data_IF_261803702428
#
_entry.id   IF_261803702428
#
_cell.length_a   1.000
_cell.length_b   1.000
_cell.length_c   1.000
_cell.angle_alpha   90.00
_cell.angle_beta   90.00
_cell.angle_gamma   90.00
#
_symmetry.space_group_name_H-M   'P 1'
#
loop_
_entity.id
_entity.type
_entity.pdbx_description
1 polymer ?
#
# COMPACT_ATOMS: atom_id res chain seq x y z
N UNK A 1 3.99 -62.23 -13.93
CA UNK A 1 3.51 -61.37 -15.02
C UNK A 1 3.52 -60.15 -15.12
N UNK A 2 4.56 -59.26 -15.95
CA UNK A 2 4.35 -58.20 -16.63
C UNK A 2 3.29 -57.29 -16.66
N UNK A 3 3.84 -55.68 -16.46
CA UNK A 3 4.37 -54.97 -17.70
C UNK A 3 4.92 -53.86 -16.83
N UNK A 4 6.05 -53.78 -17.30
CA UNK A 4 7.01 -51.98 -16.72
C UNK A 4 5.90 -51.33 -18.34
N UNK A 5 6.25 -50.15 -18.16
CA UNK A 5 5.59 -48.91 -18.88
C UNK A 5 6.93 -47.75 -18.92
N UNK A 6 7.42 -47.70 -19.74
CA UNK A 6 8.42 -46.71 -20.34
C UNK A 6 7.96 -45.13 -20.82
N UNK A 7 7.79 -43.73 -20.02
CA UNK A 7 9.07 -42.96 -20.81
C UNK A 7 8.60 -42.18 -22.05
N UNK A 8 8.69 -41.37 -21.62
CA UNK A 8 8.22 -40.12 -23.35
C UNK A 8 9.99 -38.81 -22.76
N UNK A 9 9.79 -38.91 -23.72
CA UNK A 9 11.31 -37.60 -23.93
C UNK A 9 10.50 -36.51 -24.58
N UNK A 10 10.93 -35.53 -24.83
CA UNK A 10 10.59 -34.34 -25.38
C UNK A 10 11.29 -34.17 -26.48
N UNK A 11 10.94 -34.00 -27.93
CA UNK A 11 11.93 -33.44 -29.24
C UNK A 11 11.91 -32.77 -28.97
N UNK A 12 12.88 -31.98 -29.77
CA UNK A 12 13.26 -30.51 -29.74
C UNK A 12 12.35 -29.56 -31.27
N UNK A 13 12.23 -28.28 -31.23
CA UNK A 13 11.81 -27.63 -32.50
C UNK A 13 12.37 -26.51 -32.89
N UNK A 14 13.24 -26.41 -33.70
CA UNK A 14 14.17 -25.24 -34.57
C UNK A 14 13.92 -23.97 -34.84
N UNK A 15 14.80 -23.35 -34.41
CA UNK A 15 15.38 -22.22 -35.21
C UNK A 15 14.16 -21.52 -36.40
N UNK A 16 14.57 -20.28 -36.37
CA UNK A 16 13.93 -19.25 -37.22
C UNK A 16 14.78 -17.87 -36.94
N UNK A 17 15.51 -17.68 -37.94
CA UNK A 17 16.76 -16.53 -38.23
C UNK A 17 16.11 -15.60 -38.85
N UNK A 18 16.04 -14.29 -37.78
CA UNK A 18 15.70 -12.98 -39.18
C UNK A 18 17.07 -11.82 -38.60
N UNK A 19 18.14 -11.68 -39.49
CA UNK A 19 17.98 -10.91 -40.18
C UNK A 19 18.22 -9.12 -40.06
N UNK A 20 19.37 -8.67 -39.80
CA UNK A 20 19.58 -7.60 -39.56
C UNK A 20 20.04 -6.46 -40.39
N UNK A 21 18.72 -5.63 -40.76
CA UNK A 21 18.46 -4.78 -41.31
C UNK A 21 19.10 -3.34 -41.28
N UNK A 22 19.67 -3.04 -42.41
CA UNK A 22 21.12 -1.57 -41.92
C UNK A 22 19.80 -0.60 -42.30
N UNK A 23 19.69 0.41 -41.77
CA UNK A 23 19.40 1.64 -42.35
C UNK A 23 19.65 2.88 -41.73
N UNK A 24 20.54 3.10 -42.76
CA UNK A 24 21.41 4.61 -42.65
C UNK A 24 20.72 5.94 -42.09
N UNK A 25 20.45 7.30 -41.70
CA UNK A 25 20.00 8.48 -41.72
C UNK A 25 21.41 8.73 -41.35
N UNK A 26 22.05 9.71 -42.63
CA UNK A 26 22.43 10.44 -42.94
C UNK A 26 21.60 12.10 -42.83
N UNK A 27 21.31 12.86 -41.57
CA UNK A 27 21.13 14.27 -41.91
C UNK A 27 21.99 15.24 -41.10
N UNK A 28 22.43 15.99 -41.57
CA UNK A 28 23.47 17.51 -41.50
C UNK A 28 23.14 18.17 -40.60
N UNK A 29 24.05 18.28 -39.48
CA UNK A 29 23.70 19.34 -38.47
C UNK A 29 23.81 20.91 -39.47
N UNK A 30 23.65 21.48 -39.38
CA UNK A 30 24.03 23.10 -39.99
C UNK A 30 23.77 23.82 -39.22
N UNK A 31 25.15 24.61 -38.10
CA UNK A 31 25.29 25.39 -37.68
C UNK A 31 24.48 27.13 -38.25
N UNK A 32 24.21 27.76 -37.00
CA UNK A 32 24.36 29.12 -36.92
C UNK A 32 24.01 30.34 -37.95
N UNK A 33 23.21 30.96 -37.65
CA UNK A 33 22.92 32.01 -38.51
C UNK A 33 22.47 33.10 -37.08
N UNK A 34 24.00 33.90 -36.91
CA UNK A 34 23.44 35.48 -35.73
C UNK A 34 22.81 36.36 -36.82
N UNK A 35 21.80 36.91 -35.75
CA UNK A 35 21.56 38.51 -35.91
C UNK A 35 21.10 39.11 -34.58
N UNK A 36 21.62 40.34 -34.57
CA UNK A 36 21.73 41.43 -33.19
C UNK A 36 20.43 42.43 -32.91
N UNK A 37 20.22 42.71 -31.91
CA UNK A 37 19.82 43.70 -31.44
C UNK A 37 18.10 43.66 -31.46
N UNK A 38 17.80 43.81 -30.32
CA UNK A 38 16.89 45.04 -29.55
C UNK A 38 16.51 44.91 -28.12
N UNK A 39 17.17 45.39 -27.63
CA UNK A 39 16.33 45.75 -26.45
C UNK A 39 15.28 46.42 -26.38
N UNK A 40 14.35 45.91 -25.15
CA UNK A 40 13.58 46.76 -24.65
C UNK A 40 13.50 46.90 -23.28
N UNK A 41 14.16 48.16 -22.40
CA UNK A 41 13.21 48.52 -21.27
C UNK A 41 13.05 47.62 -20.18
N UNK A 42 13.98 47.98 -19.17
CA UNK A 42 13.85 47.54 -17.86
C UNK A 42 12.34 47.55 -17.18
N UNK A 43 12.03 46.54 -17.01
CA UNK A 43 10.79 46.12 -15.58
C UNK A 43 11.14 46.28 -14.57
N UNK A 44 10.34 46.93 -13.94
CA UNK A 44 10.31 47.35 -12.04
C UNK A 44 10.74 46.05 -11.08
N UNK A 45 11.60 46.02 -10.33
CA UNK A 45 11.67 44.89 -9.96
C UNK A 45 10.87 44.65 -8.80
N UNK A 46 9.97 43.30 -9.23
CA UNK A 46 9.15 42.65 -8.38
C UNK A 46 9.73 42.19 -7.06
N UNK A 47 9.13 42.48 -5.86
CA UNK A 47 9.88 42.18 -4.50
C UNK A 47 10.14 40.92 -4.20
N UNK A 48 11.38 40.92 -3.92
CA UNK A 48 12.03 39.24 -3.56
C UNK A 48 11.36 38.79 -2.67
N UNK A 49 10.69 37.92 -2.78
CA UNK A 49 9.80 36.77 -1.88
C UNK A 49 10.63 36.51 -0.89
N UNK A 50 10.55 36.58 0.22
CA UNK A 50 10.98 35.92 1.64
C UNK A 50 11.18 34.64 1.12
N UNK A 51 12.94 34.25 1.32
CA UNK A 51 13.22 32.68 1.10
C UNK A 51 12.52 32.08 2.27
N UNK A 52 11.37 31.20 1.99
CA UNK A 52 10.82 30.38 3.00
C UNK A 52 12.19 29.70 3.59
N UNK A 53 13.27 29.87 4.11
CA UNK A 53 14.02 28.82 4.90
C UNK A 53 13.59 27.44 5.47
N UNK A 54 13.22 26.68 4.46
CA UNK A 54 12.51 25.06 4.82
C UNK A 54 14.11 24.96 5.92
N UNK A 55 13.19 24.67 6.69
CA UNK A 55 13.50 24.39 7.87
C UNK A 55 14.60 22.77 7.87
N UNK A 56 15.95 23.12 8.06
CA UNK A 56 16.47 21.87 7.58
C UNK A 56 16.47 20.67 8.99
N UNK A 57 15.62 19.75 8.18
CA UNK A 57 15.26 18.93 9.43
C UNK A 57 16.71 18.00 8.80
N UNK A 58 17.32 18.15 10.31
CA UNK A 58 18.37 17.07 10.59
C UNK A 58 17.99 15.69 10.30
N UNK A 59 18.41 14.79 8.86
CA UNK A 59 18.17 13.83 9.14
C UNK A 59 18.42 13.13 10.55
N UNK A 60 17.49 12.07 11.35
CA UNK A 60 17.64 11.80 11.96
C UNK A 60 18.40 10.82 12.19
N UNK A 61 19.62 10.44 13.44
CA UNK A 61 20.20 9.26 13.49
C UNK A 61 19.98 8.06 13.07
N UNK A 62 20.56 7.51 12.24
CA UNK A 62 20.86 6.09 12.24
C UNK A 62 20.79 5.25 13.16
N UNK A 63 19.66 4.45 13.02
CA UNK A 63 19.42 3.40 14.47
C UNK A 63 20.62 2.95 15.14
N UNK A 64 20.82 3.03 15.71
CA UNK A 64 21.86 2.45 16.94
C UNK A 64 22.07 0.70 17.03
N UNK A 65 23.34 0.58 15.96
CA UNK A 65 23.62 -0.77 15.59
C UNK A 65 23.10 -1.77 17.11
N UNK A 66 23.66 -1.24 18.57
CA UNK A 66 22.88 -1.26 19.68
C UNK A 66 21.80 -1.82 19.66
N UNK A 67 20.81 -0.85 19.11
CA UNK A 67 19.38 -1.04 19.06
C UNK A 67 18.59 -2.39 17.90
N UNK A 68 19.50 -2.22 17.08
CA UNK A 68 18.89 -3.06 16.39
C UNK A 68 19.38 -4.39 16.47
N UNK A 69 20.31 -4.39 16.85
CA UNK A 69 20.84 -5.98 18.18
C UNK A 69 20.17 -6.53 18.58
N UNK A 70 19.16 -5.48 19.94
CA UNK A 70 18.67 -5.68 20.75
C UNK A 70 17.14 -6.15 20.56
N UNK A 71 16.79 -5.42 19.72
CA UNK A 71 14.94 -5.80 18.72
C UNK A 71 15.77 -6.79 17.88
N UNK A 72 16.23 -7.96 17.55
CA UNK A 72 16.50 -8.67 16.61
C UNK A 72 17.01 -9.91 17.46
N UNK A 73 17.21 -9.66 18.71
CA UNK A 73 17.34 -10.57 19.93
C UNK A 73 15.89 -10.53 20.62
N UNK A 74 15.28 -9.58 20.58
CA UNK A 74 13.47 -9.73 21.34
C UNK A 74 12.82 -10.37 20.33
N UNK A 75 13.46 -10.23 19.22
CA UNK A 75 12.27 -10.65 17.80
C UNK A 75 12.85 -12.45 17.77
N UNK A 76 13.64 -12.42 18.28
CA UNK A 76 13.77 -13.98 17.69
C UNK A 76 13.28 -14.95 19.49
N UNK A 77 13.28 -14.15 20.47
CA UNK A 77 12.50 -14.57 22.02
C UNK A 77 11.03 -14.51 21.50
N UNK A 78 10.50 -13.63 20.78
CA UNK A 78 9.01 -13.72 20.83
C UNK A 78 8.67 -14.75 20.19
N UNK A 79 9.84 -15.30 19.53
CA UNK A 79 9.38 -16.61 17.98
C UNK A 79 9.54 -17.67 19.37
N UNK A 80 10.24 -18.19 19.66
CA UNK A 80 10.83 -19.34 20.89
C UNK A 80 9.82 -19.13 21.53
N UNK A 81 9.06 -17.85 21.90
CA UNK A 81 8.09 -18.29 23.49
C UNK A 81 6.25 -18.43 22.38
N UNK A 82 6.82 -18.25 21.49
CA UNK A 82 5.54 -18.50 20.55
C UNK A 82 5.53 -20.08 19.83
N UNK A 83 6.53 -20.67 19.96
CA UNK A 83 6.97 -22.07 19.50
C UNK A 83 6.78 -22.96 20.44
N UNK A 84 7.27 -22.46 21.82
CA UNK A 84 7.11 -23.18 23.48
C UNK A 84 5.63 -23.35 23.75
N UNK A 85 4.97 -23.06 23.21
CA UNK A 85 3.46 -23.05 23.36
C UNK A 85 2.47 -23.46 22.25
N UNK A 86 3.58 -24.01 21.09
CA UNK A 86 2.75 -24.44 18.95
C UNK A 86 1.98 -23.36 18.83
N UNK A 87 2.54 -22.22 18.92
CA UNK A 87 1.72 -20.80 17.92
C UNK A 87 2.70 -20.27 16.81
N UNK A 88 3.90 -20.70 16.55
CA UNK A 88 4.95 -20.68 15.76
C UNK A 88 4.33 -19.86 14.56
N UNK A 89 3.89 -21.50 13.61
CA UNK A 89 3.22 -21.09 12.42
C UNK A 89 2.01 -20.52 12.58
N UNK A 90 1.08 -19.93 13.35
CA UNK A 90 -0.27 -19.86 13.39
C UNK A 90 -0.23 -18.30 12.86
N UNK A 91 -1.68 -18.72 12.19
CA UNK A 91 -1.61 -17.26 11.49
C UNK A 91 -2.47 -16.26 12.32
N UNK A 92 -1.43 -14.81 12.27
CA UNK A 92 -1.99 -13.55 13.04
C UNK A 92 -2.80 -12.63 12.55
N UNK A 93 -3.87 -12.74 13.31
CA UNK A 93 -4.74 -10.90 12.79
C UNK A 93 -4.74 -9.89 13.75
N UNK A 94 -4.90 -8.87 13.31
CA UNK A 94 -5.06 -7.46 13.74
C UNK A 94 -6.22 -7.18 14.18
N UNK A 95 -6.64 -6.40 15.41
CA UNK A 95 -7.74 -5.40 15.30
C UNK A 95 -7.43 -4.32 16.19
N UNK A 96 -7.22 -3.56 15.29
CA UNK A 96 -6.71 -1.70 16.31
C UNK A 96 -7.72 -1.23 17.07
N UNK A 97 -8.85 -1.90 16.53
CA UNK A 97 -9.56 -1.23 17.26
C UNK A 97 -9.69 -0.75 18.75
N UNK A 98 -10.15 -2.87 19.02
CA UNK A 98 -9.19 -3.09 20.23
C UNK A 98 -8.55 -3.14 20.43
N UNK A 99 -7.46 -3.04 20.32
CA UNK A 99 -5.84 -2.54 20.02
C UNK A 99 -5.38 -4.53 20.22
N UNK A 100 -6.06 -5.20 19.77
CA UNK A 100 -5.82 -6.82 20.18
C UNK A 100 -5.04 -7.18 18.90
N UNK A 101 -3.91 -8.07 19.52
CA UNK A 101 -3.32 -8.94 18.30
C UNK A 101 -3.42 -10.58 18.52
N UNK A 102 -3.60 -11.50 17.80
CA UNK A 102 -3.85 -12.32 17.54
C UNK A 102 -3.10 -13.62 16.92
N UNK A 103 -2.87 -14.79 17.50
CA UNK A 103 -2.05 -16.12 16.30
C UNK A 103 -3.63 -16.89 16.77
N UNK A 104 -3.49 -17.25 15.41
CA UNK A 104 -4.85 -18.57 15.30
C UNK A 104 -4.30 -19.73 15.21
N UNK A 105 -5.20 -20.65 15.76
CA UNK A 105 -4.41 -22.24 15.50
C UNK A 105 -5.37 -22.86 14.30
N UNK A 106 -5.14 -23.66 13.60
CA UNK A 106 -5.54 -23.92 12.25
C UNK A 106 -7.37 -24.36 12.31
N UNK A 107 -7.78 -24.43 13.63
CA UNK A 107 -8.82 -24.79 13.66
C UNK A 107 -10.02 -23.33 13.61
N UNK A 108 -9.22 -21.43 13.85
CA UNK A 108 -9.63 -20.73 13.86
C UNK A 108 -9.81 -20.01 15.13
N UNK A 109 -9.08 -20.77 16.44
CA UNK A 109 -9.17 -20.42 17.84
C UNK A 109 -8.11 -19.33 18.13
N UNK A 110 -7.95 -18.46 18.82
CA UNK A 110 -7.11 -18.00 19.83
C UNK A 110 -6.56 -18.51 20.45
N UNK A 111 -4.66 -19.10 20.01
CA UNK A 111 -3.75 -19.51 20.64
C UNK A 111 -3.15 -19.10 21.58
N UNK A 112 -2.48 -17.61 21.32
CA UNK A 112 -1.98 -16.33 21.67
C UNK A 112 -2.23 -14.84 21.01
N UNK A 113 -2.56 -14.10 22.19
CA UNK A 113 -2.88 -12.56 22.39
C UNK A 113 -2.31 -11.80 22.79
N UNK A 114 -1.70 -10.63 22.29
CA UNK A 114 -0.90 -9.12 22.93
C UNK A 114 -1.79 -7.77 22.65
N UNK A 115 -1.55 -6.77 23.29
CA UNK A 115 -1.94 -5.62 22.91
C UNK A 115 -1.09 -5.38 21.90
N UNK A 116 -2.01 -4.56 20.88
CA UNK A 116 -0.63 -3.76 19.96
C UNK A 116 -1.64 -2.40 19.34
N UNK A 117 -0.53 -1.69 19.17
CA UNK A 117 -0.29 -0.42 18.99
C UNK A 117 0.38 -0.19 17.93
N UNK A 118 -0.74 0.90 17.44
CA UNK A 118 0.58 1.32 15.67
C UNK A 118 1.50 2.47 15.64
N UNK A 119 2.51 2.14 15.01
CA UNK A 119 3.82 3.10 15.00
C UNK A 119 3.85 3.97 14.15
N UNK A 120 3.89 3.11 13.15
CA UNK A 120 3.99 3.77 11.48
C UNK A 120 3.37 3.12 10.78
N UNK A 121 2.94 3.20 9.28
CA UNK A 121 2.74 2.74 8.01
C UNK A 121 3.81 3.22 7.49
N UNK A 122 4.44 2.72 6.41
CA UNK A 122 5.48 2.65 5.20
C UNK A 122 4.76 2.31 4.14
N UNK A 123 5.00 2.79 2.91
CA UNK A 123 3.96 2.32 1.65
C UNK A 123 5.91 2.41 0.60
N UNK A 124 6.15 1.14 0.47
CA UNK A 124 6.85 0.93 -0.35
C UNK A 124 7.44 1.57 -1.93
N UNK A 125 5.63 1.54 -2.70
CA UNK A 125 5.40 1.99 -3.92
C UNK A 125 5.96 3.67 -3.63
N UNK A 126 5.38 4.47 -2.81
CA UNK A 126 5.86 5.57 -2.80
C UNK A 126 7.67 6.19 -1.61
N UNK A 127 7.70 4.96 -1.22
CA UNK A 127 8.95 5.53 -0.52
C UNK A 127 8.49 6.50 0.65
N UNK A 128 7.13 6.17 1.20
CA UNK A 128 6.95 7.37 2.06
C UNK A 128 6.52 6.45 3.75
N UNK A 129 6.76 6.97 4.81
CA UNK A 129 6.49 6.59 5.66
C UNK A 129 5.65 7.60 6.90
N UNK A 130 4.70 7.06 7.61
CA UNK A 130 4.05 8.02 8.01
C UNK A 130 3.86 7.41 9.46
N UNK A 131 3.90 8.37 10.71
CA UNK A 131 3.79 7.72 11.94
C UNK A 131 2.34 7.51 12.26
N UNK A 132 2.43 6.46 13.35
CA UNK A 132 0.17 6.53 13.21
C UNK A 132 -0.41 7.42 14.37
N UNK A 133 0.07 8.50 14.83
CA UNK A 133 -0.45 9.40 15.22
C UNK A 133 -1.18 10.60 14.26
N UNK A 134 0.22 10.94 12.90
CA UNK A 134 -0.14 10.99 12.05
C UNK A 134 -1.07 10.85 11.14
N UNK A 135 -1.51 9.40 11.23
CA UNK A 135 -2.47 8.72 10.17
C UNK A 135 -3.64 8.86 10.59
N UNK A 136 -4.65 10.10 10.25
CA UNK A 136 -6.45 9.42 10.63
C UNK A 136 -6.53 7.98 10.64
N UNK A 137 -5.95 7.27 9.78
CA UNK A 137 -6.87 5.81 10.43
C UNK A 137 -6.33 4.84 11.24
N UNK A 138 -4.92 5.14 11.70
CA UNK A 138 -4.15 4.66 12.87
C UNK A 138 -4.52 5.68 14.14
N UNK A 139 -4.61 6.70 14.08
CA UNK A 139 -4.52 7.65 15.18
C UNK A 139 -5.16 7.20 16.44
N UNK A 140 -6.24 6.33 16.54
CA UNK A 140 -7.04 6.07 17.65
C UNK A 140 -6.68 5.15 18.04
N UNK A 141 -5.77 4.51 17.14
CA UNK A 141 -4.80 3.15 17.91
C UNK A 141 -3.49 3.29 17.79
N UNK A 142 -2.77 4.35 18.01
CA UNK A 142 -1.73 4.60 17.53
C UNK A 142 -0.78 4.88 19.02
N UNK A 143 0.26 4.92 19.58
CA UNK A 143 1.35 5.00 20.43
C UNK A 143 1.34 6.81 20.61
N UNK A 144 1.56 7.40 21.35
CA UNK A 144 1.88 8.70 21.89
C UNK A 144 2.90 9.31 20.91
N UNK A 145 2.71 11.04 20.26
CA UNK A 145 4.08 11.76 19.81
C UNK A 145 5.17 10.91 20.35
N UNK A 146 5.88 10.95 19.63
CA UNK A 146 7.64 11.17 20.13
C UNK A 146 8.23 12.10 19.79
N UNK A 147 8.53 13.18 20.35
CA UNK A 147 9.09 14.76 19.89
C UNK A 147 10.34 14.36 19.28
N UNK A 148 10.99 13.29 19.05
CA UNK A 148 12.35 13.23 17.73
C UNK A 148 12.56 12.71 17.24
N UNK A 149 10.98 12.36 16.42
CA UNK A 149 10.65 11.50 15.43
C UNK A 149 9.78 12.24 14.26
N UNK A 150 9.85 12.60 13.22
CA UNK A 150 8.66 13.57 12.36
C UNK A 150 8.18 12.39 11.73
N UNK A 151 6.63 13.36 11.87
CA UNK A 151 5.19 13.03 11.63
C UNK A 151 5.55 12.46 10.49
N UNK A 152 6.24 12.51 9.18
CA UNK A 152 6.10 11.93 7.96
C UNK A 152 6.96 12.03 7.30
N UNK A 153 7.77 11.16 6.76
CA UNK A 153 9.16 11.14 5.76
C UNK A 153 8.88 10.31 4.50
N UNK A 154 9.42 11.34 3.20
CA UNK A 154 9.45 10.81 2.10
C UNK A 154 11.14 9.91 1.79
N UNK A 155 10.82 9.53 0.60
CA UNK A 155 12.12 9.00 0.26
C UNK A 155 13.01 8.00 1.16
N UNK A 156 12.34 7.33 2.21
CA UNK A 156 12.68 6.08 3.02
C UNK A 156 12.81 4.65 2.66
N UNK A 157 13.78 4.26 2.53
CA UNK A 157 13.76 3.26 2.34
C UNK A 157 13.34 1.63 3.46
N UNK A 158 13.32 0.58 2.91
CA UNK A 158 12.64 -0.34 3.74
C UNK A 158 13.77 -0.35 5.09
N UNK A 159 14.74 -0.62 5.32
CA UNK A 159 15.77 -0.79 6.29
C UNK A 159 15.90 0.93 6.82
N UNK A 160 15.84 2.24 6.92
CA UNK A 160 15.41 2.84 7.46
C UNK A 160 13.49 3.37 7.89
N UNK A 161 13.13 3.04 7.31
CA UNK A 161 11.15 2.26 7.99
C UNK A 161 11.53 1.60 9.09
N UNK A 162 12.11 0.05 8.81
CA UNK A 162 12.24 -0.55 10.24
C UNK A 162 13.42 0.34 11.36
N UNK A 163 14.56 1.03 10.87
CA UNK A 163 15.36 1.86 11.81
C UNK A 163 14.00 2.84 12.94
N UNK A 164 13.27 3.01 11.87
CA UNK A 164 12.03 4.43 12.22
C UNK A 164 10.93 3.60 13.16
N UNK A 165 10.33 2.24 13.30
CA UNK A 165 10.05 1.64 13.59
C UNK A 165 10.52 1.45 14.93
N UNK A 166 11.78 0.56 15.09
CA UNK A 166 12.81 -0.05 15.90
C UNK A 166 12.65 1.61 17.49
N UNK A 167 12.89 2.63 16.53
CA UNK A 167 12.76 4.04 17.92
C UNK A 167 11.73 4.26 18.19
N UNK A 168 10.67 4.44 17.20
CA UNK A 168 9.20 4.59 18.20
C UNK A 168 9.01 3.56 18.94
N UNK A 169 9.15 2.05 18.89
CA UNK A 169 8.67 0.73 20.12
C UNK A 169 9.35 1.17 20.87
N UNK A 170 10.88 1.38 20.98
CA UNK A 170 11.94 1.58 22.40
C UNK A 170 11.13 2.95 23.13
N UNK A 171 10.92 4.06 22.54
CA UNK A 171 10.20 5.15 22.84
C UNK A 171 8.94 5.66 23.52
N UNK A 172 8.13 4.04 22.96
CA UNK A 172 7.19 3.83 23.30
C UNK A 172 6.82 2.71 24.61
N UNK A 173 8.12 1.89 25.14
CA UNK A 173 8.21 1.26 26.11
C UNK A 173 7.53 -0.36 25.69
N UNK A 174 7.36 -0.52 24.05
CA UNK A 174 7.12 -1.70 24.13
C UNK A 174 7.74 -2.65 24.09
N UNK A 175 7.09 -3.86 23.76
CA UNK A 175 7.81 -5.51 24.33
C UNK A 175 8.70 -6.30 23.29
N UNK A 176 7.69 -6.05 21.68
CA UNK A 176 7.45 -6.56 20.89
C UNK A 176 7.02 -5.37 19.50
N UNK A 177 8.19 -5.49 18.77
CA UNK A 177 8.06 -5.08 17.21
C UNK A 177 7.08 -6.02 16.45
N UNK A 178 6.51 -6.11 15.84
CA UNK A 178 5.86 -6.87 14.53
C UNK A 178 5.53 -6.07 13.48
N UNK A 179 5.66 -6.47 12.47
CA UNK A 179 5.73 -5.91 10.82
C UNK A 179 4.42 -6.79 10.50
N UNK A 180 3.39 -6.04 10.14
CA UNK A 180 2.31 -6.56 9.47
C UNK A 180 2.18 -5.89 7.55
N UNK A 181 1.68 -6.85 6.93
CA UNK A 181 2.25 -6.73 5.66
C UNK A 181 0.77 -6.37 5.12
N UNK A 182 -0.05 -5.21 4.52
CA UNK A 182 -1.45 -4.86 4.15
C UNK A 182 -0.97 -4.48 2.76
N UNK A 183 -2.03 -4.75 1.33
CA UNK A 183 -1.77 -4.55 0.20
C UNK A 183 -0.94 -2.99 -0.25
N UNK A 184 -1.08 -2.02 0.24
CA UNK A 184 -0.32 -0.98 -0.02
C UNK A 184 0.72 -0.25 0.45
N UNK A 185 1.02 -0.79 1.82
CA UNK A 185 1.70 -0.12 3.29
C UNK A 185 1.93 -1.75 3.94
N UNK A 186 3.06 -1.15 5.25
CA UNK A 186 3.47 -2.36 5.85
C UNK A 186 2.88 -1.09 7.28
N UNK A 187 2.55 -2.24 8.18
CA UNK A 187 2.09 -1.64 9.75
C UNK A 187 3.11 -2.08 10.61
N UNK A 188 3.87 -0.89 11.22
CA UNK A 188 4.49 -1.60 12.44
C UNK A 188 3.99 -1.10 13.74
N UNK A 189 3.86 -2.74 14.55
CA UNK A 189 3.42 -2.73 15.79
C UNK A 189 4.05 -2.61 16.42
N UNK A 190 3.56 -2.14 17.65
CA UNK A 190 4.09 -2.10 19.44
C UNK A 190 3.49 -3.33 19.91
N UNK A 191 3.83 -4.33 20.22
CA UNK A 191 2.76 -5.23 20.81
C UNK A 191 3.69 -5.25 22.28
N UNK A 192 2.85 -5.65 23.35
CA UNK A 192 2.58 -6.01 24.74
C UNK A 192 1.93 -6.96 25.35
N UNK A 193 2.34 -7.35 26.49
CA UNK A 193 1.28 -8.48 27.41
C UNK A 193 1.01 -9.49 26.23
N UNK A 194 1.95 -9.64 26.27
CA UNK A 194 1.90 -11.44 25.37
C UNK A 194 1.60 -12.13 26.45
N UNK A 195 0.30 -13.40 25.85
CA UNK A 195 -0.40 -14.24 26.57
C UNK A 195 -0.81 -15.30 25.91
N UNK A 196 -1.46 -16.65 26.45
CA UNK A 196 -1.27 -17.75 25.76
C UNK A 196 -2.59 -18.21 26.74
N UNK A 197 -2.58 -17.29 27.32
CA UNK A 197 -4.59 -17.79 27.62
C UNK A 197 -5.60 -16.06 27.30
N UNK A 198 -5.97 -16.67 25.90
CA UNK A 198 -6.74 -15.21 25.42
C UNK A 198 -7.92 -15.25 26.32
N UNK A 199 -8.36 -13.86 26.09
CA UNK A 199 -9.26 -13.47 27.14
C UNK A 199 -10.76 -14.22 25.97
N UNK A 200 -10.93 -13.87 25.18
CA UNK A 200 -11.77 -14.64 24.05
C UNK A 200 -11.19 -15.79 22.86
N UNK A 201 -11.32 -17.26 23.35
CA UNK A 201 -10.96 -18.42 22.56
C UNK A 201 -11.67 -17.75 20.79
N UNK A 202 -11.96 -17.38 20.44
CA UNK A 202 -12.13 -16.77 19.16
C UNK A 202 -12.30 -15.35 18.65
N UNK A 203 -11.65 -14.80 17.59
CA UNK A 203 -11.29 -13.79 16.99
C UNK A 203 -12.49 -13.76 15.88
N UNK A 204 -13.30 -12.24 16.18
CA UNK A 204 -14.26 -11.98 15.24
C UNK A 204 -13.49 -10.28 14.76
N UNK A 205 -13.48 -10.15 13.48
CA UNK A 205 -13.10 -9.06 13.27
C UNK A 205 -14.01 -8.09 13.03
N UNK A 206 -13.27 -6.91 13.58
CA UNK A 206 -14.74 -5.72 13.25
C UNK A 206 -15.90 -5.74 11.85
N UNK A 207 -16.44 -4.76 12.03
CA UNK A 207 -16.98 -4.22 10.61
C UNK A 207 -16.24 -3.52 9.81
N UNK A 208 -15.76 -4.09 8.42
CA UNK A 208 -15.05 -3.44 7.51
C UNK A 208 -15.68 -2.16 6.62
N UNK A 209 -17.12 -1.82 7.34
CA UNK A 209 -17.70 -0.97 6.42
C UNK A 209 -17.25 0.50 6.34
N UNK A 210 -16.90 1.39 7.86
CA UNK A 210 -15.49 2.11 7.56
C UNK A 210 -13.96 2.67 6.67
N UNK A 211 -13.76 1.35 6.98
CA UNK A 211 -12.88 0.91 5.82
C UNK A 211 -13.09 1.38 4.23
N UNK A 212 -14.28 0.39 3.88
CA UNK A 212 -14.93 0.35 2.68
C UNK A 212 -15.45 1.60 2.20
N UNK A 213 -15.98 2.72 3.10
CA UNK A 213 -16.79 3.94 2.59
C UNK A 213 -15.50 4.75 2.60
N UNK A 214 -14.50 4.65 3.24
CA UNK A 214 -13.16 5.59 3.39
C UNK A 214 -12.21 5.34 1.74
N UNK A 215 -12.75 4.14 0.94
CA UNK A 215 -11.55 4.00 0.16
C UNK A 215 -12.89 4.44 -1.16
N UNK A 216 -13.98 4.41 -0.75
CA UNK A 216 -14.60 4.59 -1.91
C UNK A 216 -15.04 6.30 -2.13
N UNK A 217 -14.99 6.81 -0.68
CA UNK A 217 -15.14 8.28 -0.88
C UNK A 217 -13.74 9.03 -1.60
N UNK A 218 -12.80 8.51 -1.37
CA UNK A 218 -11.42 8.50 -1.65
C UNK A 218 -11.53 8.16 -3.08
N UNK A 219 -11.83 7.39 -3.95
CA UNK A 219 -11.70 7.11 -5.11
C UNK A 219 -12.60 8.12 -5.72
N UNK A 220 -14.13 8.33 -4.82
CA UNK A 220 -15.08 9.28 -5.65
C UNK A 220 -14.64 11.28 -5.61
N UNK A 221 -13.36 11.20 -4.61
CA UNK A 221 -13.18 12.59 -4.71
C UNK A 221 -12.06 12.60 -6.10
N UNK A 222 -11.12 11.74 -5.88
CA UNK A 222 -9.78 11.68 -7.05
C UNK A 222 -10.87 11.94 -8.58
N UNK A 223 -11.77 10.89 -8.47
CA UNK A 223 -12.68 11.27 -10.06
C UNK A 223 -13.69 12.62 -10.04
N UNK A 224 -13.89 13.21 -8.98
CA UNK A 224 -14.36 14.23 -9.06
C UNK A 224 -13.64 15.40 -9.38
N UNK A 225 -12.15 15.55 -9.06
CA UNK A 225 -11.29 16.52 -8.78
C UNK A 225 -10.57 16.56 -10.65
N UNK A 226 -10.90 15.21 -11.18
CA UNK A 226 -9.88 15.46 -12.59
C UNK A 226 -8.85 15.42 -12.72
N UNK A 227 -7.63 15.73 -11.45
CA UNK A 227 -6.85 15.54 -10.88
C UNK A 227 -5.53 14.77 -11.23
N UNK A 228 -6.30 12.95 -11.29
CA UNK A 228 -5.57 12.01 -11.31
C UNK A 228 -5.51 11.56 -12.83
N UNK A 229 -4.34 10.84 -14.09
CA UNK A 229 -4.73 10.58 -15.29
C UNK A 229 -5.95 9.35 -15.08
N UNK A 230 -6.59 9.22 -15.88
CA UNK A 230 -7.01 7.65 -16.19
C UNK A 230 -6.79 6.56 -15.99
N UNK A 231 -5.31 6.14 -16.35
CA UNK A 231 -4.68 5.14 -15.76
C UNK A 231 -4.76 5.41 -14.28
N UNK A 232 -4.46 5.55 -13.14
CA UNK A 232 -4.13 5.72 -12.38
C UNK A 232 -5.86 5.90 -11.33
N UNK A 233 -7.02 6.57 -12.09
CA UNK A 233 -8.03 6.12 -11.41
C UNK A 233 -8.17 4.59 -11.69
N UNK A 234 -7.85 3.87 -12.81
CA UNK A 234 -7.95 2.42 -13.27
C UNK A 234 -7.79 1.97 -12.38
N UNK A 235 -6.28 1.80 -12.06
CA UNK A 235 -5.87 1.37 -10.98
C UNK A 235 -5.70 1.01 -9.60
N UNK A 236 -6.53 2.57 -9.40
CA UNK A 236 -6.87 2.60 -8.20
C UNK A 236 -8.05 1.70 -7.68
N UNK A 237 -9.09 1.85 -8.87
CA UNK A 237 -10.27 0.73 -8.61
C UNK A 237 -10.41 -0.75 -8.79
N UNK A 238 -8.91 -0.96 -9.54
CA UNK A 238 -8.84 -2.48 -9.67
C UNK A 238 -8.02 -2.96 -8.58
N UNK A 239 -7.10 -1.86 -7.85
CA UNK A 239 -6.47 -2.28 -6.54
C UNK A 239 -7.52 -2.00 -5.21
N UNK A 240 -8.18 -1.28 -4.95
CA UNK A 240 -9.25 -1.37 -3.88
C UNK A 240 -10.09 -2.71 -3.62
N UNK A 241 -10.48 -2.99 -5.18
CA UNK A 241 -11.47 -4.32 -6.03
C UNK A 241 -10.56 -5.65 -5.18
N UNK A 242 -9.51 -5.37 -5.75
CA UNK A 242 -8.66 -6.83 -5.65
C UNK A 242 -8.51 -7.17 -3.70
N UNK A 243 -8.26 -5.83 -3.35
CA UNK A 243 -7.73 -6.18 -2.08
C UNK A 243 -9.22 -6.22 -1.24
N UNK A 244 -10.35 -5.81 -1.58
CA UNK A 244 -11.69 -6.01 -0.69
C UNK A 244 -11.28 -8.09 -1.02
N UNK A 245 -11.62 -8.18 -2.01
CA UNK A 245 -11.62 -9.36 -2.63
C UNK A 245 -10.78 -10.56 -1.76
N UNK A 246 -9.55 -10.06 -2.10
CA UNK A 246 -8.04 -10.21 -0.12
C UNK A 246 -9.02 -10.56 0.79
N UNK A 247 -9.05 -9.64 1.91
CA UNK A 247 -10.02 -9.14 2.90
C UNK A 247 -11.16 -10.36 2.90
N UNK A 248 -11.83 -10.70 2.12
CA UNK A 248 -13.08 -11.35 2.23
C UNK A 248 -12.72 -12.63 2.33
N UNK A 249 -11.41 -13.07 1.38
CA UNK A 249 -10.77 -14.73 1.50
C UNK A 249 -9.83 -14.99 2.92
N UNK A 250 -9.21 -13.63 3.72
CA UNK A 250 -8.96 -13.83 4.35
C UNK A 250 -9.49 -13.67 6.19
N UNK A 251 -9.61 -11.94 5.99
CA UNK A 251 -9.88 -11.77 7.48
C UNK A 251 -11.26 -11.84 7.77
N UNK A 252 -12.17 -11.93 7.05
CA UNK A 252 -13.53 -12.20 6.98
C UNK A 252 -13.73 -13.52 6.40
N UNK A 253 -12.96 -14.65 6.04
CA UNK A 253 -13.42 -16.12 5.10
C UNK A 253 -14.77 -16.34 5.96
N UNK A 254 -14.92 -16.52 7.37
CA UNK A 254 -15.59 -17.17 8.27
C UNK A 254 -17.39 -16.38 8.84
N UNK A 255 -17.40 -14.95 8.06
CA UNK A 255 -18.27 -13.89 8.34
C UNK A 255 -19.06 -13.73 7.60
N UNK A 256 -20.56 -13.25 7.50
CA UNK A 256 -21.20 -12.39 6.94
C UNK A 256 -20.64 -11.32 5.77
N UNK A 257 -19.63 -11.09 6.14
CA UNK A 257 -18.99 -9.51 5.30
C UNK A 257 -18.42 -10.50 4.03
N UNK A 258 -18.01 -11.74 3.93
CA UNK A 258 -17.66 -12.42 3.13
C UNK A 258 -18.24 -12.11 1.40
N UNK A 259 -19.60 -11.99 1.41
CA UNK A 259 -20.26 -11.93 0.33
C UNK A 259 -20.38 -10.41 -0.15
N UNK A 260 -20.78 -9.55 1.37
CA UNK A 260 -20.14 -8.15 0.74
C UNK A 260 -19.71 -7.38 0.12
N UNK A 261 -18.06 -8.07 1.15
CA UNK A 261 -16.71 -7.15 -0.01
C UNK A 261 -16.43 -8.21 -1.06
N UNK A 262 -16.61 -9.53 -1.11
CA UNK A 262 -16.94 -10.02 -2.56
C UNK A 262 -17.17 -9.40 -3.73
N UNK A 263 -18.22 -8.84 -3.28
CA UNK A 263 -19.72 -8.04 -4.58
C UNK A 263 -18.72 -7.04 -4.33
N UNK A 264 -18.61 -6.16 -3.75
CA UNK A 264 -18.12 -5.03 -4.05
C UNK A 264 -16.51 -4.69 -4.68
N UNK A 265 -15.87 -5.88 -4.43
CA UNK A 265 -14.66 -6.20 -4.80
C UNK A 265 -14.86 -6.30 -6.69
N UNK A 266 -15.42 -6.95 -7.08
CA UNK A 266 -15.82 -7.93 -7.63
C UNK A 266 -16.92 -6.48 -8.73
N UNK A 267 -17.53 -5.50 -8.48
CA UNK A 267 -17.97 -4.41 -9.46
C UNK A 267 -16.81 -3.36 -9.46
N UNK A 268 -15.76 -2.96 -8.29
CA UNK A 268 -15.19 -2.17 -8.92
C UNK A 268 -13.61 -2.29 -9.45
N UNK A 269 -13.89 -4.13 -9.64
CA UNK A 269 -12.49 -4.35 -10.72
C UNK A 269 -13.40 -4.13 -11.80
N UNK A 270 -14.67 -4.68 -12.14
CA UNK A 270 -15.46 -4.42 -13.49
C UNK A 270 -15.92 -2.86 -13.94
N UNK A 271 -15.94 -1.69 -12.73
CA UNK A 271 -15.71 -0.15 -12.95
C UNK A 271 -14.82 0.12 -13.59
N UNK A 272 -13.48 -0.35 -13.41
CA UNK A 272 -12.04 -0.70 -13.30
C UNK A 272 -11.49 -0.75 -14.94
N UNK A 273 -12.66 -1.69 -15.45
CA UNK A 273 -12.26 -2.53 -16.80
C UNK A 273 -13.05 -1.83 -18.02
N UNK A 274 -14.20 -0.66 -17.52
CA UNK A 274 -14.53 0.20 -17.98
C UNK A 274 -13.63 1.25 -18.43
N UNK A 275 -12.82 1.57 -17.51
CA UNK A 275 -11.43 2.78 -17.66
C UNK A 275 -10.96 2.68 -19.15
N UNK A 276 -10.89 3.12 -19.86
CA UNK A 276 -9.92 3.06 -21.49
C UNK A 276 -8.51 2.94 -20.98
N UNK A 277 -7.85 2.08 -21.36
CA UNK A 277 -6.24 1.57 -21.34
C UNK A 277 -5.78 2.45 -22.71
N UNK A 278 -4.46 3.72 -22.62
CA UNK A 278 -4.00 3.34 -23.79
C UNK A 278 -3.25 2.91 -24.46
N UNK A 279 -3.28 1.92 -25.44
CA UNK A 279 -2.68 1.23 -25.97
C UNK A 279 -2.00 1.54 -27.58
N UNK A 280 -0.78 1.26 -27.39
CA UNK A 280 -0.18 1.13 -28.86
C UNK A 280 -0.96 0.75 -29.95
N UNK A 281 -2.24 -0.53 -30.10
CA UNK A 281 -3.18 -0.57 -30.98
C UNK A 281 -4.36 0.53 -30.74
N UNK A 282 -4.43 1.27 -29.63
CA UNK A 282 -5.83 1.94 -29.31
C UNK A 282 -5.38 3.72 -29.91
N UNK A 283 -3.81 3.55 -29.91
CA UNK A 283 -3.63 5.00 -30.45
C UNK A 283 -3.44 4.93 -32.09
N UNK A 284 -2.82 3.72 -32.38
CA UNK A 284 -2.61 3.06 -34.25
C UNK A 284 -4.10 3.05 -34.71
N UNK A 285 -5.14 3.13 -33.82
CA UNK A 285 -6.51 2.85 -34.92
C UNK A 285 -6.91 4.16 -34.50
N UNK A 286 -6.55 5.68 -34.20
CA UNK A 286 -6.83 6.97 -33.73
C UNK A 286 -7.55 7.31 -33.08
N UNK A 287 -7.94 6.14 -32.20
CA UNK A 287 -8.82 6.79 -30.82
C UNK A 287 -7.79 7.76 -30.23
N UNK A 288 -8.85 8.80 -29.78
CA UNK A 288 -7.96 10.03 -28.90
C UNK A 288 -7.58 9.11 -27.52
N UNK A 289 -6.34 9.10 -27.28
CA UNK A 289 -5.87 8.81 -26.32
C UNK A 289 -5.81 10.08 -25.26
N UNK A 290 -7.18 10.34 -24.75
CA UNK A 290 -6.88 11.03 -23.20
C UNK A 290 -6.36 10.57 -22.23
N UNK A 291 -5.61 10.93 -22.07
CA UNK A 291 -4.84 10.85 -20.89
C UNK A 291 -5.48 11.12 -19.36
N UNK A 292 -6.61 11.90 -19.44
CA UNK A 292 -7.63 12.02 -18.37
C UNK A 292 -8.90 11.10 -18.40
N UNK A 293 -10.15 11.09 -17.71
CA UNK A 293 -11.43 10.14 -17.95
C UNK A 293 -12.07 11.66 -18.72
N UNK A 294 -12.85 10.76 -19.24
CA UNK A 294 -14.02 12.14 -20.36
C UNK A 294 -15.21 12.54 -19.18
N UNK A 295 -15.68 13.33 -19.01
CA UNK A 295 -16.90 13.97 -18.26
C UNK A 295 -17.92 13.32 -18.07
N UNK A 296 -18.00 12.07 -19.40
CA UNK A 296 -19.31 11.43 -18.90
C UNK A 296 -18.93 9.83 -18.41
N UNK A 297 -17.67 9.71 -18.21
CA UNK A 297 -17.33 8.91 -18.03
C UNK A 297 -16.73 8.64 -16.37
N UNK A 298 -16.46 10.07 -16.05
CA UNK A 298 -16.10 10.57 -15.10
C UNK A 298 -17.65 10.19 -14.17
N UNK A 299 -18.43 11.12 -14.66
CA UNK A 299 -20.29 10.71 -14.37
C UNK A 299 -20.31 10.00 -13.80
N UNK A 300 -20.77 8.96 -14.40
CA UNK A 300 -21.07 7.15 -14.70
C UNK A 300 -20.08 6.70 -13.68
N UNK A 301 -18.92 6.90 -13.60
CA UNK A 301 -18.04 6.26 -12.40
C UNK A 301 -18.81 6.53 -10.77
N UNK A 302 -18.70 8.33 -10.78
CA UNK A 302 -18.91 8.57 -9.56
C UNK A 302 -20.25 8.54 -8.82
N UNK A 303 -21.21 8.19 -9.78
CA UNK A 303 -22.68 7.36 -9.63
C UNK A 303 -22.70 6.33 -9.30
N UNK A 304 -22.04 5.53 -10.32
CA UNK A 304 -21.76 3.82 -9.45
C UNK A 304 -21.03 3.76 -8.44
N UNK A 305 -20.25 4.26 -8.01
CA UNK A 305 -19.20 4.64 -6.53
C UNK A 305 -20.34 5.14 -5.36
N UNK A 306 -20.92 5.84 -6.10
CA UNK A 306 -22.25 6.71 -4.45
C UNK A 306 -23.40 5.44 -4.44
N UNK A 307 -23.46 4.82 -5.17
CA UNK A 307 -24.62 3.64 -5.48
C UNK A 307 -23.96 2.74 -4.10
N UNK A 308 -22.55 2.46 -4.26
CA UNK A 308 -21.72 1.15 -3.45
C UNK A 308 -21.75 2.38 -1.80
N UNK A 309 -21.56 3.54 -1.49
CA UNK A 309 -21.33 4.10 -0.56
C UNK A 309 -22.72 3.95 -0.08
N UNK A 310 -23.82 4.31 -0.82
CA UNK A 310 -25.03 4.02 0.06
C UNK A 310 -25.40 2.90 0.66
N UNK A 311 -24.66 1.87 -0.34
CA UNK A 311 -25.12 0.40 0.23
C UNK A 311 -24.23 0.17 1.73
N UNK A 312 -23.25 0.70 1.04
CA UNK A 312 -21.90 0.39 3.02
C UNK A 312 -22.67 1.29 3.98
N UNK A 313 -22.98 2.57 3.73
CA UNK A 313 -23.56 3.39 4.81
C UNK A 313 -24.50 2.82 5.71
N UNK A 314 -25.37 1.71 5.15
CA UNK A 314 -26.42 1.40 6.21
C UNK A 314 -25.55 0.55 6.96
N UNK A 315 -24.22 0.01 7.30
CA UNK A 315 -23.37 -0.76 8.11
C UNK A 315 -22.29 -0.37 9.22
N UNK A 316 -22.25 1.09 8.83
CA UNK A 316 -21.15 2.16 9.20
C UNK A 316 -21.74 2.61 11.14
#
# INVERSE_FOLDING_TARGET
>A
MSKARAGSKPKPTKKAAAKATKVGRKTTSKAAAKRPGDEPALAPNAPEMPEVRSARTEPPPAADASLVKKWAERGAALLRELAAHGAEDHEYRVDLKDGRFVWLDPRGRVSAEARARALCSYAPTTSSLTMAWADPLLRAASVRPVERLPTERDDVDEEEAWGVAIAAAEASGAEWLYRVAAPHSWYFLALSDLSFQPISASFTPGSPAGLVLLELEASRRAIRSGAEPAVVVRERLARVGSALLHEAEYAYRSTDWVSRLARTGKRLEKLAGKVPVPSFESVAKGASSSEWLSPDLAGSLDEALGLLVDEWRLFA
#
